data_IF_728878745059
#
_entry.id   IF_728878745059
#
_cell.length_a   1.000
_cell.length_b   1.000
_cell.length_c   1.000
_cell.angle_alpha   90.00
_cell.angle_beta   90.00
_cell.angle_gamma   90.00
#
_symmetry.space_group_name_H-M   'P 1'
#
loop_
_entity.id
_entity.type
_entity.pdbx_description
1 polymer ?
#
# COMPACT_ATOMS: atom_id res chain seq x y z
N UNK A 1 1.58 32.79 8.03
CA UNK A 1 0.46 33.04 7.98
C UNK A 1 0.22 31.98 6.85
N UNK A 2 -0.92 30.84 7.25
CA UNK A 2 -1.60 30.76 8.32
C UNK A 2 -1.84 29.79 9.47
N UNK A 3 -2.60 30.14 10.86
CA UNK A 3 -3.03 29.77 11.72
C UNK A 3 -4.08 28.90 11.70
N UNK A 4 -3.71 27.62 11.40
CA UNK A 4 -4.99 26.29 11.01
C UNK A 4 -5.48 26.58 12.70
N UNK A 5 -6.58 27.15 12.45
CA UNK A 5 -7.61 26.76 13.95
C UNK A 5 -7.98 25.55 14.03
N UNK A 6 -7.74 25.01 15.01
CA UNK A 6 -8.40 23.68 15.51
C UNK A 6 -9.68 23.71 15.71
N UNK A 7 -10.52 23.18 14.98
CA UNK A 7 -12.04 23.63 14.87
C UNK A 7 -12.28 22.37 16.41
N UNK A 8 -13.33 22.63 16.82
CA UNK A 8 -13.55 21.70 18.10
C UNK A 8 -14.73 20.68 17.04
N UNK A 9 -13.65 19.20 17.14
CA UNK A 9 -14.53 18.22 16.57
C UNK A 9 -15.97 17.99 17.08
N UNK A 10 -16.76 18.15 16.32
CA UNK A 10 -18.12 17.43 16.83
C UNK A 10 -17.94 16.22 16.97
N UNK A 11 -18.08 15.21 18.16
CA UNK A 11 -18.23 13.93 18.10
C UNK A 11 -18.51 13.06 16.73
N UNK A 12 -17.71 11.85 16.67
CA UNK A 12 -18.47 11.20 15.18
C UNK A 12 -19.71 10.77 15.33
N UNK A 13 -20.65 10.69 16.34
CA UNK A 13 -21.86 10.26 16.96
C UNK A 13 -22.93 11.10 16.50
N UNK A 14 -22.40 12.24 16.49
CA UNK A 14 -23.63 13.68 16.13
C UNK A 14 -23.46 14.22 14.70
N UNK A 15 -22.74 13.83 13.88
CA UNK A 15 -22.53 14.09 12.39
C UNK A 15 -23.54 13.45 11.47
N UNK A 16 -24.10 13.89 10.91
CA UNK A 16 -24.91 13.24 9.63
C UNK A 16 -24.31 12.66 8.57
N UNK A 17 -24.69 11.43 7.99
CA UNK A 17 -24.22 10.50 6.99
C UNK A 17 -23.66 11.25 6.23
N UNK A 18 -23.82 12.34 5.39
CA UNK A 18 -23.13 13.53 4.48
C UNK A 18 -21.85 14.45 5.01
N UNK A 19 -21.90 14.60 5.81
CA UNK A 19 -20.55 15.73 6.50
C UNK A 19 -19.94 14.56 7.10
N UNK A 20 -20.24 13.19 7.80
CA UNK A 20 -18.99 11.97 7.66
C UNK A 20 -18.44 11.60 6.23
N UNK A 21 -18.81 11.58 5.08
CA UNK A 21 -18.38 11.23 4.12
C UNK A 21 -17.74 12.38 3.69
N UNK A 22 -17.84 13.28 3.57
CA UNK A 22 -17.42 15.09 3.27
C UNK A 22 -15.98 14.63 4.51
N UNK A 23 -16.09 14.04 5.30
CA UNK A 23 -14.74 14.71 6.22
C UNK A 23 -13.93 13.20 6.31
N UNK A 24 -14.42 12.41 5.76
CA UNK A 24 -13.60 10.87 5.28
C UNK A 24 -12.74 11.40 3.90
N UNK A 25 -13.46 11.85 2.96
CA UNK A 25 -12.71 12.63 1.78
C UNK A 25 -11.95 13.68 2.29
N UNK A 26 -11.86 14.47 3.03
CA UNK A 26 -10.97 15.63 2.97
C UNK A 26 -9.90 15.09 3.93
N UNK A 27 -9.83 13.96 4.98
CA UNK A 27 -8.77 12.92 5.38
C UNK A 27 -8.36 12.22 4.57
N UNK A 28 -8.91 11.66 3.70
CA UNK A 28 -7.95 10.53 2.44
C UNK A 28 -7.36 11.89 2.28
N UNK A 29 -7.65 13.04 1.20
CA UNK A 29 -6.66 13.78 0.72
C UNK A 29 -5.63 14.62 1.35
N UNK A 30 -5.88 15.16 2.76
CA UNK A 30 -4.79 15.70 3.45
C UNK A 30 -3.62 15.26 3.75
N UNK A 31 -4.47 13.73 4.46
CA UNK A 31 -3.64 13.13 5.47
C UNK A 31 -3.16 12.06 4.85
N UNK A 32 -2.03 11.21 5.93
CA UNK A 32 -1.44 10.65 5.60
C UNK A 32 -1.36 9.12 4.48
N UNK A 33 -3.00 8.74 4.49
CA UNK A 33 -3.86 7.91 2.94
C UNK A 33 -3.59 8.89 1.74
N UNK A 34 -3.57 10.08 1.53
CA UNK A 34 -3.14 11.12 0.63
C UNK A 34 -2.01 10.43 -0.79
N UNK A 35 -1.18 9.62 -0.06
CA UNK A 35 -0.11 8.76 -0.96
C UNK A 35 -0.74 7.79 -1.53
N UNK A 36 -2.08 7.54 -0.72
CA UNK A 36 -2.44 6.27 -1.84
C UNK A 36 -3.78 7.16 -2.63
N UNK A 37 -4.44 7.96 -2.29
CA UNK A 37 -5.38 8.90 -3.49
C UNK A 37 -4.29 9.27 -4.39
N UNK A 38 -3.51 9.74 -4.60
CA UNK A 38 -2.36 9.84 -5.28
C UNK A 38 -2.29 8.91 -6.22
N UNK A 39 -1.55 8.03 -5.35
CA UNK A 39 -1.55 6.58 -6.21
C UNK A 39 -2.38 5.99 -7.36
N UNK A 40 -3.70 6.01 -6.46
CA UNK A 40 -5.00 6.01 -7.82
C UNK A 40 -5.22 6.28 -8.71
N UNK A 41 -5.38 8.08 -8.26
CA UNK A 41 -5.41 9.11 -9.32
C UNK A 41 -3.91 9.00 -10.62
N UNK A 42 -2.76 8.43 -9.96
CA UNK A 42 -1.72 8.40 -11.92
C UNK A 42 -1.39 7.17 -11.51
N UNK A 43 -2.45 5.79 -11.39
CA UNK A 43 -2.33 4.50 -11.60
C UNK A 43 -0.47 4.57 -11.66
N UNK A 44 0.01 4.70 -10.42
CA UNK A 44 1.44 4.54 -10.19
C UNK A 44 1.49 3.26 -9.17
N UNK A 45 3.18 3.16 -9.61
CA UNK A 45 3.15 1.70 -8.89
C UNK A 45 3.91 1.63 -7.35
N UNK A 46 3.11 0.84 -6.57
CA UNK A 46 3.37 0.98 -5.06
C UNK A 46 3.88 -0.15 -5.03
N UNK A 47 5.76 0.21 -3.87
CA UNK A 47 5.53 -1.10 -3.28
C UNK A 47 5.06 -1.14 -1.57
N UNK A 48 3.92 -2.29 -1.57
CA UNK A 48 3.58 -2.66 0.39
C UNK A 48 4.49 -3.76 0.63
N UNK A 49 4.98 -3.79 1.80
CA UNK A 49 5.25 -4.60 2.48
C UNK A 49 4.20 -4.79 3.76
N UNK A 50 4.58 -6.63 3.75
CA UNK A 50 3.62 -7.57 4.29
C UNK A 50 3.63 -8.03 5.49
N UNK A 51 3.17 -8.16 6.91
CA UNK A 51 3.41 -8.69 7.98
C UNK A 51 4.27 -10.08 7.96
N UNK A 52 3.88 -11.23 6.83
CA UNK A 52 5.09 -12.16 6.39
C UNK A 52 6.04 -12.05 5.88
N UNK A 53 6.73 -10.86 5.62
CA UNK A 53 8.01 -10.54 5.33
C UNK A 53 7.53 -10.54 3.55
N UNK A 54 6.46 -10.38 3.01
CA UNK A 54 6.22 -10.45 1.96
C UNK A 54 5.94 -9.17 1.13
N UNK A 55 7.14 -8.73 0.13
CA UNK A 55 6.37 -7.63 -0.51
C UNK A 55 5.43 -7.66 -1.38
N UNK A 56 5.14 -6.53 -1.99
CA UNK A 56 4.54 -6.32 -2.94
C UNK A 56 4.67 -5.41 -4.13
N UNK A 57 4.56 -5.41 -5.48
CA UNK A 57 4.90 -4.24 -6.38
C UNK A 57 3.44 -4.65 -6.96
N UNK A 58 2.49 -3.44 -6.86
CA UNK A 58 1.48 -3.60 -7.32
C UNK A 58 0.74 -2.13 -7.76
N UNK A 59 -0.43 -1.93 -8.60
CA UNK A 59 -0.94 -0.93 -8.67
C UNK A 59 -2.45 -0.73 -8.02
N UNK A 60 -2.61 0.10 -6.83
CA UNK A 60 -3.59 0.30 -6.77
C UNK A 60 -5.04 0.94 -7.09
N UNK A 61 -6.03 0.62 -7.21
CA UNK A 61 -7.59 0.67 -7.85
C UNK A 61 -8.22 1.22 -7.24
N UNK A 62 -8.22 0.32 -5.65
CA UNK A 62 -9.09 1.30 -4.92
C UNK A 62 -8.47 1.26 -3.62
N UNK A 63 -9.13 1.84 -2.09
CA UNK A 63 -8.79 1.26 -0.89
C UNK A 63 -9.56 2.15 -0.20
N UNK A 64 -9.92 1.57 1.43
CA UNK A 64 -10.26 2.20 1.98
C UNK A 64 -9.63 2.76 3.91
N UNK A 65 -10.73 3.41 4.50
CA UNK A 65 -10.16 3.77 5.45
C UNK A 65 -9.09 2.53 6.69
N UNK A 66 -9.73 1.65 6.28
CA UNK A 66 -8.55 0.51 6.79
C UNK A 66 -7.41 0.26 6.10
N UNK A 67 -6.96 0.85 4.95
CA UNK A 67 -5.67 0.27 4.48
C UNK A 67 -6.36 -0.83 3.62
N UNK A 68 -7.30 -1.44 3.48
CA UNK A 68 -8.14 -2.30 2.41
C UNK A 68 -7.75 -2.33 1.32
N UNK A 69 -7.30 -2.67 0.00
CA UNK A 69 -6.89 -2.58 -1.14
C UNK A 69 -7.49 -3.41 -1.91
N UNK A 70 -7.82 -2.96 -3.61
CA UNK A 70 -8.24 -3.23 -4.64
C UNK A 70 -6.48 -3.40 -5.22
N UNK A 71 -6.07 -4.46 -5.84
CA UNK A 71 -5.01 -4.33 -6.40
C UNK A 71 -4.79 -4.95 -7.62
N UNK A 72 -4.08 -4.70 -8.65
CA UNK A 72 -3.94 -5.07 -10.46
C UNK A 72 -2.59 -5.45 -10.72
N UNK A 73 -2.16 -6.16 -11.54
CA UNK A 73 -0.90 -6.60 -11.66
C UNK A 73 0.24 -6.54 -10.76
N UNK A 74 -0.40 -7.76 -9.78
CA UNK A 74 0.42 -7.66 -8.30
C UNK A 74 1.80 -8.58 -8.84
N UNK A 75 2.98 -8.33 -8.37
CA UNK A 75 3.83 -8.62 -8.17
C UNK A 75 4.47 -9.34 -7.20
N UNK A 76 4.20 -10.71 -6.43
CA UNK A 76 4.77 -11.00 -4.99
C UNK A 76 5.81 -11.41 -4.86
N UNK A 77 6.59 -11.07 -3.83
CA UNK A 77 8.05 -11.84 -3.95
C UNK A 77 8.08 -11.90 -2.49
N UNK A 78 8.87 -12.86 -2.26
CA UNK A 78 9.58 -13.43 -0.62
C UNK A 78 10.74 -14.17 -0.94
N UNK A 79 11.49 -14.43 -0.08
CA UNK A 79 12.74 -15.15 -0.20
C UNK A 79 12.39 -16.66 0.79
N UNK A 80 12.70 -17.72 0.17
CA UNK A 80 12.99 -18.76 0.92
C UNK A 80 14.15 -19.05 1.38
N UNK A 81 14.22 -19.59 2.51
CA UNK A 81 15.57 -19.97 3.05
C UNK A 81 15.67 -21.43 3.18
N UNK A 82 15.96 -22.46 2.25
CA UNK A 82 15.43 -24.05 2.20
C UNK A 82 16.00 -24.59 3.87
N UNK A 83 15.74 -25.10 4.42
CA UNK A 83 15.94 -25.65 5.60
C UNK A 83 16.52 -26.94 5.41
N UNK A 84 17.83 -26.77 5.15
CA UNK A 84 18.80 -27.98 4.90
C UNK A 84 18.44 -28.88 6.14
N UNK A 85 18.84 -30.27 6.03
CA UNK A 85 19.01 -30.90 7.17
C UNK A 85 20.04 -30.70 7.99
N UNK A 86 19.63 -31.17 9.42
CA UNK A 86 20.18 -31.47 11.12
C UNK A 86 22.17 -31.61 10.29
N UNK A 87 22.50 -30.45 10.63
CA UNK A 87 23.92 -30.24 10.71
C UNK A 87 24.81 -29.55 8.96
N UNK A 88 23.79 -29.28 8.31
CA UNK A 88 24.04 -28.37 7.04
C UNK A 88 24.22 -27.02 7.14
N UNK A 89 25.14 -26.07 6.93
CA UNK A 89 24.89 -24.71 6.52
C UNK A 89 23.33 -23.88 5.71
N UNK A 90 23.57 -23.30 6.69
CA UNK A 90 21.93 -22.37 5.88
C UNK A 90 22.15 -22.14 4.51
N UNK A 91 20.94 -23.23 3.49
CA UNK A 91 21.00 -22.36 2.24
C UNK A 91 20.88 -21.37 1.66
N UNK A 92 21.07 -21.38 0.32
CA UNK A 92 21.41 -19.78 -0.15
C UNK A 92 19.54 -19.17 0.06
N UNK A 93 19.62 -17.75 0.27
CA UNK A 93 18.38 -17.54 0.15
C UNK A 93 17.76 -17.56 -1.10
N UNK A 94 16.93 -18.21 -1.59
CA UNK A 94 16.16 -18.05 -3.13
C UNK A 94 15.09 -17.57 -2.95
N UNK A 95 15.50 -16.13 -3.76
CA UNK A 95 14.06 -15.07 -4.50
C UNK A 95 13.22 -16.21 -4.82
N UNK A 96 11.95 -16.20 -4.45
CA UNK A 96 10.81 -16.52 -5.20
C UNK A 96 10.06 -15.64 -5.65
N UNK A 97 9.29 -15.16 -6.94
CA UNK A 97 8.03 -13.78 -7.70
C UNK A 97 6.97 -15.17 -8.14
N UNK A 98 5.80 -14.84 -7.75
CA UNK A 98 4.43 -14.75 -7.99
C UNK A 98 3.26 -13.79 -8.80
N UNK A 99 3.16 -13.96 -9.81
CA UNK A 99 1.96 -13.07 -10.21
C UNK A 99 0.50 -13.20 -10.75
N UNK A 100 -0.04 -11.92 -10.14
CA UNK A 100 -1.22 -12.01 -9.60
C UNK A 100 -1.81 -11.06 -10.70
N UNK A 101 -2.85 -11.37 -11.24
CA UNK A 101 -3.33 -9.70 -12.15
C UNK A 101 -4.43 -9.27 -11.62
N UNK A 102 -5.31 -9.81 -10.87
CA UNK A 102 -6.26 -8.99 -9.70
C UNK A 102 -6.00 -9.57 -7.69
N UNK A 103 -6.27 -8.69 -7.03
CA UNK A 103 -5.83 -8.92 -6.22
C UNK A 103 -7.03 -8.33 -4.96
N UNK A 104 -7.59 -8.88 -4.03
CA UNK A 104 -7.76 -7.89 -2.77
C UNK A 104 -6.69 -8.45 -1.63
N UNK A 105 -6.42 -6.99 -1.57
CA UNK A 105 -5.49 -6.70 -0.12
C UNK A 105 -6.15 -6.21 1.40
N UNK A 106 -6.39 -6.75 2.57
CA UNK A 106 -6.81 -6.80 3.63
C UNK A 106 -6.13 -5.74 4.27
N UNK A 107 -6.17 -4.84 4.97
CA UNK A 107 -5.42 -3.70 5.93
C UNK A 107 -4.50 -4.34 6.70
N UNK A 108 -5.13 -5.31 7.62
CA UNK A 108 -4.30 -6.02 8.74
C UNK A 108 -3.25 -6.04 8.36
N UNK A 109 -2.84 -6.86 7.22
CA UNK A 109 -1.11 -7.34 6.92
C UNK A 109 -0.46 -6.24 6.48
N UNK A 110 -0.83 -5.02 5.67
CA UNK A 110 -0.30 -4.17 5.54
C UNK A 110 0.46 -3.65 6.26
N UNK A 111 1.89 -3.55 6.92
CA UNK A 111 3.20 -2.45 7.66
C UNK A 111 3.54 -1.19 6.76
N UNK A 112 4.12 -1.32 5.64
CA UNK A 112 4.55 -0.07 4.64
C UNK A 112 3.96 -0.11 3.86
N UNK A 113 3.25 0.91 3.13
CA UNK A 113 3.32 1.26 1.75
C UNK A 113 4.32 2.28 1.18
N UNK A 114 4.89 2.32 -0.15
CA UNK A 114 6.07 3.49 -0.69
C UNK A 114 5.49 3.70 -2.13
N UNK A 115 5.19 4.91 -2.17
CA UNK A 115 5.19 5.09 -3.88
C UNK A 115 6.42 5.25 -4.34
N UNK A 116 6.48 4.38 -5.95
CA UNK A 116 7.68 4.06 -6.62
C UNK A 116 7.69 5.48 -7.11
N UNK A 117 8.92 6.48 -7.12
CA UNK A 117 9.36 7.42 -7.52
C UNK A 117 9.69 7.31 -9.15
N UNK A 118 10.23 6.41 -9.44
CA UNK A 118 10.44 5.97 -11.15
C UNK A 118 9.14 6.34 -11.88
N UNK A 119 8.06 6.49 -11.78
CA UNK A 119 6.87 6.51 -12.64
C UNK A 119 6.96 7.97 -13.19
N UNK A 120 7.80 8.26 -14.24
CA UNK A 120 8.42 9.44 -15.13
C UNK A 120 9.50 8.83 -16.15
N UNK A 121 9.92 7.55 -16.35
CA UNK A 121 10.25 7.04 -17.62
C UNK A 121 9.67 5.74 -18.38
N UNK A 122 8.87 5.48 -19.61
CA UNK A 122 8.17 4.29 -20.48
C UNK A 122 10.07 4.27 -21.05
N UNK A 123 11.45 3.65 -20.67
CA UNK A 123 12.02 3.38 -21.26
C UNK A 123 13.30 3.26 -20.35
N UNK A 124 13.60 3.27 -19.46
CA UNK A 124 14.51 2.75 -18.55
C UNK A 124 14.99 0.75 -18.26
N UNK A 125 15.54 0.71 -19.56
CA UNK A 125 16.16 -0.49 -20.36
C UNK A 125 17.11 -1.01 -18.74
N UNK A 126 16.49 -2.32 -19.47
CA UNK A 126 17.93 -3.56 -18.19
C UNK A 126 19.32 -2.74 -18.88
N UNK A 127 20.58 -2.49 -18.10
CA UNK A 127 21.77 -2.81 -18.46
C UNK A 127 21.97 -3.86 -17.38
#
# INVERSE_FOLDING_TARGET
MASTQSQPQKPKSEMTAEELAQKETEDFEVGPLSVLTHAVRTNSQVLIDCRHNRKLIARVKAFDRHCNMILENVKEMWTEIPRVGKGQKRGNAVNKDRFISKMFLRGDIVILVMKNPQVAVPGSQKT
#
